data_IF_076436207949
#
_entry.id   IF_076436207949
#
_cell.length_a   1.000
_cell.length_b   1.000
_cell.length_c   1.000
_cell.angle_alpha   90.00
_cell.angle_beta   90.00
_cell.angle_gamma   90.00
#
_symmetry.space_group_name_H-M   'P 1'
#
loop_
_entity.id
_entity.type
_entity.pdbx_description
1 polymer ?
#
# COMPACT_ATOMS: atom_id res chain seq x y z
N UNK A 1 -14.30 47.22 -13.46
CA UNK A 1 -13.95 46.99 -12.36
C UNK A 1 -13.35 45.33 -11.81
N UNK A 2 -12.08 45.25 -12.07
CA UNK A 2 -11.67 43.94 -11.80
C UNK A 2 -11.75 43.99 -10.23
N UNK A 3 -12.32 42.70 -10.15
CA UNK A 3 -12.64 42.20 -8.56
C UNK A 3 -11.18 41.54 -8.32
N UNK A 4 -10.29 41.92 -7.88
CA UNK A 4 -9.66 41.66 -6.89
C UNK A 4 -9.51 40.46 -6.70
N UNK A 5 -9.63 38.76 -7.55
CA UNK A 5 -9.82 37.73 -6.99
C UNK A 5 -8.54 37.27 -5.70
N UNK A 6 -9.27 37.27 -4.82
CA UNK A 6 -8.08 36.63 -3.92
C UNK A 6 -7.81 35.40 -4.32
N UNK A 7 -6.40 35.11 -4.18
CA UNK A 7 -6.27 33.67 -4.50
C UNK A 7 -5.46 33.05 -3.37
N UNK A 8 -5.62 31.73 -3.01
CA UNK A 8 -5.06 31.45 -1.93
C UNK A 8 -3.61 30.19 -2.72
N UNK A 9 -2.83 30.39 -2.47
CA UNK A 9 -1.82 29.22 -3.26
C UNK A 9 -2.09 28.52 -2.02
N UNK A 10 -2.16 27.10 -2.96
CA UNK A 10 -1.97 25.79 -2.20
C UNK A 10 -0.88 24.48 -3.04
N UNK A 11 -0.46 23.62 -1.95
CA UNK A 11 0.30 22.74 -2.48
C UNK A 11 -0.64 21.61 -2.78
N UNK A 12 -0.17 20.93 -4.00
CA UNK A 12 -1.08 19.77 -3.82
C UNK A 12 0.03 18.56 -4.00
N UNK A 13 0.59 17.61 -3.18
CA UNK A 13 0.99 16.33 -3.74
C UNK A 13 0.54 14.82 -3.94
N UNK A 14 0.93 14.63 -5.24
CA UNK A 14 0.15 13.32 -5.77
C UNK A 14 1.64 12.84 -6.71
N UNK A 15 0.90 11.14 -6.97
CA UNK A 15 1.99 10.99 -7.87
C UNK A 15 1.49 11.30 -9.67
N UNK A 16 2.16 11.20 -10.89
CA UNK A 16 1.77 11.58 -12.00
C UNK A 16 0.40 10.11 -12.90
N UNK A 17 -0.66 10.57 -12.45
CA UNK A 17 -1.63 9.88 -12.99
C UNK A 17 -2.11 10.26 -14.51
N UNK A 18 -2.46 9.56 -15.42
CA UNK A 18 -3.16 10.24 -16.52
C UNK A 18 -4.51 11.14 -16.17
N UNK A 19 -5.20 10.69 -15.36
CA UNK A 19 -6.43 11.75 -14.68
C UNK A 19 -6.28 12.59 -14.27
N UNK A 20 -4.48 12.69 -13.44
CA UNK A 20 -4.35 14.11 -12.91
C UNK A 20 -3.32 15.37 -14.07
N UNK A 21 -2.58 14.85 -15.20
CA UNK A 21 -2.31 15.21 -16.02
C UNK A 21 -2.75 16.79 -16.12
N UNK A 22 -4.19 17.02 -16.26
CA UNK A 22 -4.75 18.15 -16.60
C UNK A 22 -4.68 19.09 -15.10
N UNK A 23 -4.35 19.05 -13.99
CA UNK A 23 -4.06 20.04 -13.51
C UNK A 23 -2.51 19.94 -13.27
N UNK A 24 -1.46 18.85 -13.33
CA UNK A 24 -0.22 18.87 -12.92
C UNK A 24 0.24 20.45 -14.64
N UNK A 25 -0.43 20.43 -15.24
CA UNK A 25 0.02 21.17 -16.40
C UNK A 25 -0.75 22.18 -17.10
N UNK A 26 -1.69 22.59 -15.81
CA UNK A 26 -2.47 23.70 -15.80
C UNK A 26 -3.66 23.72 -16.45
N UNK A 27 -4.05 22.77 -17.31
CA UNK A 27 -5.13 22.69 -18.05
C UNK A 27 -6.61 23.06 -17.76
N UNK A 28 -6.37 22.44 -16.16
CA UNK A 28 -7.62 22.86 -15.53
C UNK A 28 -7.16 23.43 -13.96
N UNK A 29 -7.61 24.32 -13.99
CA UNK A 29 -7.38 25.19 -12.89
C UNK A 29 -8.51 25.21 -11.90
N UNK A 30 -8.08 25.24 -10.54
CA UNK A 30 -9.29 25.68 -9.43
C UNK A 30 -9.61 27.12 -9.55
N UNK A 31 -10.93 27.07 -9.36
CA UNK A 31 -11.41 28.82 -9.10
C UNK A 31 -11.25 29.78 -7.76
N UNK A 32 -10.44 30.19 -7.78
CA UNK A 32 -9.44 31.12 -6.58
C UNK A 32 -8.72 30.65 -5.77
N UNK A 33 -7.94 29.74 -6.35
CA UNK A 33 -6.74 28.99 -5.79
C UNK A 33 -5.68 28.60 -7.09
N UNK A 34 -4.41 29.37 -6.59
CA UNK A 34 -3.44 29.33 -7.24
C UNK A 34 -2.55 27.95 -6.71
N UNK A 35 -2.85 26.63 -7.54
CA UNK A 35 -2.20 25.27 -7.10
C UNK A 35 -0.89 25.16 -7.59
N UNK A 36 -0.10 25.05 -6.57
CA UNK A 36 1.43 24.26 -7.09
C UNK A 36 0.78 22.71 -6.90
N UNK A 37 1.26 22.33 -7.88
CA UNK A 37 1.57 20.47 -7.96
C UNK A 37 2.81 20.03 -7.79
N UNK A 38 3.13 19.41 -6.75
CA UNK A 38 4.10 18.54 -6.72
C UNK A 38 4.01 17.19 -6.89
N UNK A 39 4.73 16.45 -8.44
CA UNK A 39 4.74 15.13 -8.58
C UNK A 39 5.82 14.73 -7.51
N UNK A 40 5.67 13.64 -7.00
CA UNK A 40 6.04 12.75 -6.13
C UNK A 40 5.77 11.34 -6.26
N UNK A 41 6.70 10.32 -5.94
CA UNK A 41 6.14 9.09 -5.60
C UNK A 41 5.27 8.67 -4.34
N UNK A 42 4.34 7.91 -4.45
CA UNK A 42 3.30 7.74 -3.50
C UNK A 42 4.36 7.57 -2.32
N UNK A 43 4.87 6.41 -2.09
CA UNK A 43 5.53 6.61 -0.50
C UNK A 43 5.94 7.24 0.01
N UNK A 44 6.62 8.62 -0.68
CA UNK A 44 7.18 9.25 -0.17
C UNK A 44 6.22 11.01 -0.15
N UNK A 45 5.31 10.74 -0.78
CA UNK A 45 4.20 11.48 -0.74
C UNK A 45 3.34 11.03 1.03
N UNK A 46 3.08 9.95 0.67
CA UNK A 46 2.48 9.52 1.68
C UNK A 46 3.30 9.64 3.43
N UNK A 47 3.90 9.47 3.43
CA UNK A 47 5.27 9.67 4.21
C UNK A 47 5.59 11.26 5.18
N UNK A 48 5.46 12.01 3.87
CA UNK A 48 6.10 13.38 4.33
C UNK A 48 4.74 14.00 4.80
N UNK A 49 3.45 13.65 4.30
CA UNK A 49 2.02 14.05 4.38
C UNK A 49 1.72 13.82 5.95
N UNK A 50 1.68 11.96 6.17
CA UNK A 50 1.33 11.67 7.62
C UNK A 50 2.12 11.55 8.62
N UNK A 51 3.39 12.12 8.09
CA UNK A 51 4.16 12.02 9.74
C UNK A 51 4.64 13.84 9.69
N UNK A 52 4.67 15.00 8.81
CA UNK A 52 5.30 16.21 8.97
C UNK A 52 3.93 17.14 8.42
N UNK A 53 2.61 16.67 7.87
CA UNK A 53 1.87 17.24 7.50
C UNK A 53 2.27 18.31 6.20
N UNK A 54 2.92 18.09 5.41
CA UNK A 54 3.71 19.05 4.38
C UNK A 54 2.57 19.41 3.24
N UNK A 55 2.24 19.23 3.02
CA UNK A 55 0.51 19.37 1.89
C UNK A 55 -0.26 20.25 2.30
N UNK A 56 -0.51 20.75 1.48
CA UNK A 56 -2.40 21.60 2.07
C UNK A 56 -3.19 20.15 1.59
N UNK A 57 -3.07 19.47 0.36
CA UNK A 57 -3.86 19.15 -0.20
C UNK A 57 -3.04 17.71 -0.64
N UNK A 58 -2.85 16.52 -0.52
CA UNK A 58 -2.26 14.99 -0.72
C UNK A 58 -3.11 13.75 -1.17
N UNK A 59 -2.44 13.13 -2.05
CA UNK A 59 -2.70 12.21 -2.41
C UNK A 59 -2.21 11.10 -0.93
N UNK A 60 -2.87 10.04 -0.20
CA UNK A 60 -2.99 9.25 0.56
C UNK A 60 -3.49 7.84 1.03
N UNK A 61 -2.62 7.62 1.50
CA UNK A 61 -2.95 5.92 1.55
C UNK A 61 -4.16 5.45 2.22
N UNK A 62 -5.17 5.23 1.87
CA UNK A 62 -6.57 5.01 2.76
C UNK A 62 -6.33 4.03 3.82
N UNK A 63 -5.86 3.28 3.97
CA UNK A 63 -5.87 2.66 5.31
C UNK A 63 -4.72 4.03 6.45
N UNK A 64 -4.04 4.05 5.95
CA UNK A 64 -3.33 4.96 6.78
C UNK A 64 -4.14 6.40 7.25
N UNK A 65 -4.92 7.17 6.32
CA UNK A 65 -6.50 7.65 6.78
C UNK A 65 -7.14 7.21 7.35
N UNK A 66 -7.64 5.72 7.34
CA UNK A 66 -8.63 5.14 8.45
C UNK A 66 -7.90 5.44 9.79
N UNK A 67 -6.79 4.65 9.77
CA UNK A 67 -5.70 4.42 10.85
C UNK A 67 -5.78 5.86 11.72
N UNK A 68 -4.98 7.16 11.00
CA UNK A 68 -5.29 8.70 11.25
C UNK A 68 -6.32 8.83 12.20
N UNK A 69 -7.61 8.50 11.64
CA UNK A 69 -8.95 8.74 12.23
C UNK A 69 -9.55 8.78 13.10
N UNK A 70 -8.49 7.75 13.52
CA UNK A 70 -8.81 6.94 15.34
C UNK A 70 -7.99 8.39 16.34
N UNK A 71 -6.45 9.40 15.41
CA UNK A 71 -5.69 9.68 16.59
C UNK A 71 -6.64 10.75 17.25
N UNK A 72 -6.08 11.61 18.22
CA UNK A 72 -7.05 12.38 19.10
C UNK A 72 -7.14 14.10 18.48
N UNK A 73 -6.56 14.40 17.53
CA UNK A 73 -6.06 15.65 16.88
C UNK A 73 -6.95 15.07 15.20
N UNK A 74 -7.09 14.28 15.05
CA UNK A 74 -7.95 13.83 13.67
C UNK A 74 -7.14 14.52 12.45
N UNK A 75 -6.22 14.20 11.69
CA UNK A 75 -5.61 15.37 11.24
C UNK A 75 -5.39 16.21 9.84
N UNK A 76 -6.46 15.09 9.48
CA UNK A 76 -6.95 14.90 7.54
C UNK A 76 -8.33 14.80 7.76
N UNK A 77 -9.16 15.32 6.69
CA UNK A 77 -9.95 15.13 6.16
C UNK A 77 -10.29 14.59 4.39
N UNK A 78 -10.62 13.70 4.57
CA UNK A 78 -10.71 13.07 3.27
C UNK A 78 -11.94 13.79 2.19
N UNK A 79 -11.64 14.14 1.08
CA UNK A 79 -12.38 14.19 -0.14
C UNK A 79 -12.69 12.98 -1.23
N UNK A 80 -13.82 13.09 -1.21
CA UNK A 80 -14.01 11.85 -2.04
C UNK A 80 -13.83 11.92 -3.55
N UNK A 81 -12.51 11.50 -3.61
CA UNK A 81 -11.25 11.63 -4.61
C UNK A 81 -10.30 10.14 -4.69
N UNK A 82 -10.05 9.47 -5.91
CA UNK A 82 -9.44 8.23 -5.49
C UNK A 82 -8.57 8.45 -7.10
N UNK A 83 -7.10 8.97 -6.70
CA UNK A 83 -7.01 8.96 -7.63
C UNK A 83 -5.90 8.09 -7.88
N UNK A 84 -5.92 6.83 -7.28
CA UNK A 84 -5.40 5.31 -7.91
C UNK A 84 -6.64 4.44 -7.31
N UNK A 85 -6.86 3.24 -7.71
CA UNK A 85 -7.50 2.18 -7.45
C UNK A 85 -6.83 0.82 -8.67
N UNK A 86 -6.61 -0.36 -7.70
CA UNK A 86 -6.15 -1.25 -8.17
C UNK A 86 -6.54 -3.16 -7.27
N UNK A 87 -6.70 -3.60 -8.38
CA UNK A 87 -7.14 -5.17 -8.17
C UNK A 87 -5.65 -5.92 -7.54
N UNK A 88 -5.96 -6.31 -6.18
CA UNK A 88 -5.21 -7.23 -5.57
C UNK A 88 -4.52 -8.88 -5.45
N UNK A 89 -5.50 -9.27 -6.33
CA UNK A 89 -4.98 -10.91 -6.39
C UNK A 89 -3.99 -11.00 -7.16
N UNK A 90 -3.66 -10.23 -8.08
CA UNK A 90 -2.36 -10.09 -8.73
C UNK A 90 -0.85 -9.91 -7.85
N UNK A 91 -0.82 -9.39 -6.52
CA UNK A 91 -0.58 -8.69 -5.60
C UNK A 91 0.45 -9.57 -4.23
N UNK A 92 -0.27 -11.11 -5.11
CA UNK A 92 0.21 -11.67 -3.95
C UNK A 92 0.93 -13.35 -4.93
N UNK A 93 2.35 -13.23 -4.13
CA UNK A 93 3.43 -14.12 -4.37
C UNK A 93 3.86 -15.10 -3.69
N UNK A 94 4.48 -16.32 -4.15
CA UNK A 94 4.65 -17.45 -3.28
C UNK A 94 6.00 -18.24 -2.91
N UNK A 95 6.72 -18.54 -2.28
CA UNK A 95 7.80 -19.55 -3.05
C UNK A 95 7.15 -20.79 -3.35
N UNK A 96 7.90 -21.11 -5.04
CA UNK A 96 7.12 -22.46 -5.43
C UNK A 96 7.01 -23.70 -4.10
N UNK A 97 8.29 -23.24 -3.80
CA UNK A 97 8.74 -24.78 -2.58
C UNK A 97 8.05 -24.78 -1.27
N UNK A 98 6.98 -23.29 -1.19
CA UNK A 98 6.46 -23.12 0.21
C UNK A 98 5.13 -24.59 0.58
N UNK A 99 5.27 -25.07 -0.49
CA UNK A 99 3.57 -25.45 -0.73
C UNK A 99 2.57 -24.79 -0.28
N UNK A 100 2.21 -23.29 -0.73
CA UNK A 100 1.00 -22.92 -0.71
C UNK A 100 0.38 -23.05 -2.14
N UNK A 101 -0.57 -23.43 -2.60
CA UNK A 101 -1.13 -24.00 -3.83
C UNK A 101 -2.34 -22.83 -4.14
N UNK A 102 -2.90 -22.85 -2.81
CA UNK A 102 -3.98 -21.99 -2.85
C UNK A 102 -4.42 -21.72 -1.70
N UNK A 103 -5.00 -20.53 -1.45
CA UNK A 103 -5.24 -19.25 -0.21
C UNK A 103 -5.60 -19.68 1.27
N UNK A 104 -5.84 -20.88 1.31
CA UNK A 104 -6.20 -21.51 2.80
C UNK A 104 -4.81 -21.98 3.04
N UNK A 105 -3.83 -22.47 1.91
CA UNK A 105 -2.64 -23.14 2.64
C UNK A 105 -1.65 -21.60 2.81
N UNK A 106 -2.09 -20.24 3.33
CA UNK A 106 -1.79 -19.62 3.55
C UNK A 106 -1.40 -19.66 5.03
N UNK A 107 -2.36 -20.68 5.85
CA UNK A 107 -2.49 -20.54 7.67
C UNK A 107 -1.55 -21.04 8.07
N UNK A 108 -1.18 -20.29 8.77
CA UNK A 108 0.15 -21.10 9.93
C UNK A 108 1.60 -20.52 9.37
N UNK A 109 1.52 -20.38 7.81
CA UNK A 109 2.83 -19.82 6.80
C UNK A 109 3.27 -18.82 7.50
N UNK A 110 4.08 -18.28 6.75
CA UNK A 110 4.92 -17.02 6.70
C UNK A 110 4.67 -16.29 6.12
N UNK A 111 3.77 -15.02 5.99
CA UNK A 111 3.19 -14.12 4.88
C UNK A 111 3.89 -12.35 5.01
N UNK A 112 5.33 -12.17 4.32
CA UNK A 112 5.67 -10.98 4.13
C UNK A 112 4.64 -9.68 3.73
N UNK A 113 4.81 -8.73 4.54
CA UNK A 113 3.86 -7.69 3.78
C UNK A 113 5.51 -6.08 4.29
N UNK A 114 5.42 -5.43 3.21
CA UNK A 114 6.39 -4.68 3.87
C UNK A 114 5.81 -3.42 4.73
N UNK A 115 4.55 -2.99 4.95
CA UNK A 115 3.94 -2.69 6.48
C UNK A 115 2.75 -3.04 6.84
N UNK A 116 2.40 -3.37 8.00
CA UNK A 116 0.92 -4.28 8.09
C UNK A 116 -0.27 -3.40 7.76
N UNK A 117 -0.45 -2.32 8.08
CA UNK A 117 -1.11 -1.14 8.07
C UNK A 117 -1.32 -0.74 6.57
N UNK A 118 0.20 -1.36 5.53
CA UNK A 118 -0.29 -0.38 3.96
C UNK A 118 -1.79 -0.69 3.52
N UNK A 119 -2.18 -0.17 3.14
CA UNK A 119 -3.65 -0.03 1.90
C UNK A 119 -3.40 -1.41 1.66
N UNK A 120 -2.66 -1.77 0.62
CA UNK A 120 -2.79 -3.40 -0.17
C UNK A 120 -2.89 -4.54 0.72
N UNK A 121 -1.56 -4.35 1.48
CA UNK A 121 -1.84 -5.40 2.54
C UNK A 121 -2.74 -5.71 3.39
N UNK A 122 -3.65 -4.53 3.53
CA UNK A 122 -5.20 -4.49 4.52
C UNK A 122 -5.77 -5.24 3.11
N UNK A 123 -6.39 -4.49 2.09
CA UNK A 123 -7.06 -5.26 1.11
C UNK A 123 -6.85 -6.76 0.80
N UNK A 124 -5.57 -6.98 0.72
CA UNK A 124 -5.35 -8.34 0.13
C UNK A 124 -6.03 -9.37 1.47
N UNK A 125 -5.62 -8.74 2.46
CA UNK A 125 -6.23 -9.76 4.09
C UNK A 125 -7.90 -9.99 4.13
N UNK A 126 -8.02 -8.50 3.30
CA UNK A 126 -9.68 -8.52 3.69
C UNK A 126 -10.72 -9.39 3.05
N UNK A 127 -9.98 -9.50 0.71
CA UNK A 127 -10.17 -10.25 0.17
C UNK A 127 -9.85 -11.65 0.65
N UNK A 128 -8.88 -12.21 1.26
CA UNK A 128 -8.22 -13.41 1.46
C UNK A 128 -9.24 -14.07 2.60
N UNK A 129 -9.79 -13.09 3.55
CA UNK A 129 -10.33 -13.75 4.84
C UNK A 129 -12.10 -13.85 4.03
N UNK A 130 -12.29 -12.70 3.24
CA UNK A 130 -14.31 -12.91 3.08
C UNK A 130 -14.41 -13.37 1.75
N UNK A 131 -13.30 -13.75 1.16
CA UNK A 131 -13.42 -14.54 -0.47
C UNK A 131 -12.63 -16.06 -0.23
N UNK A 132 -12.30 -16.12 0.42
CA UNK A 132 -11.10 -17.71 0.31
C UNK A 132 -11.20 -18.35 1.61
N UNK A 133 -11.66 -17.58 3.08
CA UNK A 133 -11.77 -17.96 4.44
C UNK A 133 -10.28 -18.19 4.96
N UNK A 134 -9.31 -17.34 4.78
CA UNK A 134 -8.19 -17.34 5.53
C UNK A 134 -8.58 -16.38 6.82
N UNK A 135 -8.08 -16.99 7.39
CA UNK A 135 -8.38 -16.12 9.18
C UNK A 135 -7.51 -14.48 9.07
N UNK A 136 -7.96 -13.61 9.33
CA UNK A 136 -6.77 -12.12 9.46
C UNK A 136 -5.61 -13.16 10.13
N UNK A 137 -5.88 -13.36 11.44
CA UNK A 137 -4.94 -13.89 12.52
C UNK A 137 -4.38 -15.11 11.79
N UNK A 138 -4.84 -15.87 10.80
CA UNK A 138 -4.02 -16.95 10.23
C UNK A 138 -2.58 -17.30 10.18
N UNK A 139 -2.01 -16.44 9.54
CA UNK A 139 -0.82 -16.15 9.05
C UNK A 139 0.01 -16.02 10.09
N UNK A 140 1.32 -15.92 10.02
CA UNK A 140 2.50 -14.71 10.92
C UNK A 140 3.06 -14.20 9.62
N UNK A 141 2.43 -12.99 9.99
CA UNK A 141 3.01 -11.86 9.44
C UNK A 141 4.47 -11.33 9.83
N UNK A 142 5.12 -11.16 8.35
CA UNK A 142 6.39 -10.82 8.75
C UNK A 142 6.91 -9.28 7.72
N UNK A 143 7.22 -8.35 8.57
CA UNK A 143 7.54 -6.84 7.93
C UNK A 143 8.43 -6.42 7.80
N UNK A 144 8.97 -5.83 7.01
CA UNK A 144 10.31 -4.79 6.60
C UNK A 144 10.16 -4.21 5.35
N UNK A 145 11.87 -4.22 5.06
CA UNK A 145 11.96 -3.45 3.46
C UNK A 145 11.46 -4.36 2.28
N UNK A 146 10.80 -4.03 1.42
CA UNK A 146 10.48 -5.03 0.25
C UNK A 146 11.85 -5.50 -0.40
N UNK A 147 12.36 -3.99 -0.85
CA UNK A 147 13.73 -4.14 -1.85
C UNK A 147 14.94 -4.01 -1.46
N UNK A 148 14.49 -2.88 -0.06
CA UNK A 148 15.85 -2.15 0.68
C UNK A 148 15.79 -2.29 2.03
N UNK A 149 16.76 -2.81 2.80
CA UNK A 149 16.68 -3.06 4.24
C UNK A 149 16.04 -2.20 5.03
N UNK A 150 15.92 -2.49 6.09
CA UNK A 150 15.98 -1.19 7.24
C UNK A 150 14.73 -0.09 7.32
N UNK A 151 13.74 -0.74 6.17
CA UNK A 151 12.70 0.36 6.08
C UNK A 151 11.57 0.68 7.35
N UNK A 152 11.28 1.99 8.02
CA UNK A 152 10.34 2.34 9.10
C UNK A 152 8.76 2.06 8.38
N UNK A 153 8.27 2.08 9.56
CA UNK A 153 6.69 1.43 9.85
C UNK A 153 6.09 3.29 9.81
N UNK A 154 5.36 3.64 8.84
CA UNK A 154 5.09 5.20 8.83
C UNK A 154 4.32 5.49 9.97
N UNK A 155 3.17 4.54 10.59
CA UNK A 155 2.58 4.77 11.50
C UNK A 155 2.75 3.55 11.77
N UNK A 156 2.76 3.31 14.05
CA UNK A 156 2.77 2.53 14.64
C UNK A 156 1.52 1.64 14.79
N UNK A 157 0.98 1.11 14.64
CA UNK A 157 -0.55 0.15 15.65
C UNK A 157 -0.38 -1.12 16.49
N UNK A 158 -1.07 -1.28 17.36
CA UNK A 158 -1.35 -2.03 18.35
C UNK A 158 -2.14 -3.11 18.02
N UNK A 159 -2.00 -4.77 17.70
CA UNK A 159 -2.83 -5.39 17.50
C UNK A 159 -3.03 -5.96 18.49
N UNK A 160 -4.13 -7.10 18.52
CA UNK A 160 -4.68 -7.99 19.68
C UNK A 160 -3.29 -9.25 19.54
N UNK A 161 -3.35 -9.92 20.77
CA UNK A 161 -2.51 -10.62 21.45
C UNK A 161 -2.63 -12.10 20.26
N UNK A 162 -3.64 -12.25 19.81
CA UNK A 162 -3.81 -13.56 18.77
C UNK A 162 -3.17 -13.50 17.44
N UNK A 163 -2.61 -12.26 17.19
CA UNK A 163 -2.05 -11.71 15.72
C UNK A 163 -0.57 -12.11 16.10
N UNK A 164 0.20 -12.67 15.21
CA UNK A 164 1.89 -13.09 15.20
C UNK A 164 2.37 -12.04 14.10
N UNK A 165 2.83 -11.14 14.88
CA UNK A 165 3.85 -10.10 13.79
C UNK A 165 5.36 -10.39 14.09
N UNK A 166 6.16 -10.48 13.21
CA UNK A 166 7.43 -10.11 13.28
C UNK A 166 8.00 -9.48 12.42
N UNK A 167 9.39 -8.61 12.90
CA UNK A 167 10.05 -7.76 11.79
C UNK A 167 11.58 -8.34 11.27
N UNK A 168 11.27 -8.35 10.37
CA UNK A 168 12.79 -8.91 9.24
C UNK A 168 14.33 -8.23 10.31
N UNK A 169 15.47 -8.96 9.87
CA UNK A 169 16.43 -8.27 10.38
C UNK A 169 17.10 -7.29 9.68
N UNK A 170 17.88 -6.23 10.09
CA UNK A 170 18.39 -5.01 9.05
C UNK A 170 18.67 -5.02 8.28
N UNK A 171 19.57 -5.85 8.16
CA UNK A 171 20.21 -6.49 6.38
C UNK A 171 19.33 -7.17 5.58
N UNK A 172 18.39 -7.67 5.98
CA UNK A 172 16.82 -8.70 5.06
C UNK A 172 16.43 -7.48 4.52
N UNK A 173 15.71 -8.27 2.80
CA UNK A 173 14.76 -7.91 2.22
C UNK A 173 13.54 -8.52 2.22
N UNK A 174 12.48 -8.26 1.89
CA UNK A 174 11.02 -9.55 2.74
C UNK A 174 11.48 -9.95 0.69
N UNK A 175 11.92 -9.19 -0.61
CA UNK A 175 12.06 -9.99 -1.96
C UNK A 175 13.01 -11.22 -2.23
N UNK A 176 13.63 -10.87 -1.56
CA UNK A 176 15.28 -11.68 -1.24
C UNK A 176 14.94 -12.94 -0.22
N UNK A 177 14.02 -12.71 1.30
CA UNK A 177 13.32 -14.03 1.47
C UNK A 177 12.61 -14.99 0.95
N UNK A 178 11.67 -14.18 0.43
CA UNK A 178 10.96 -14.70 -0.75
C UNK A 178 11.69 -15.93 -1.20
N UNK A 179 12.55 -15.17 -1.79
CA UNK A 179 13.21 -16.12 -3.11
C UNK A 179 14.30 -17.56 -2.33
N UNK A 180 14.82 -16.93 -1.09
CA UNK A 180 15.52 -18.29 -0.21
C UNK A 180 14.29 -19.04 0.50
N UNK A 181 13.20 -18.75 0.05
CA UNK A 181 12.11 -19.61 1.52
C UNK A 181 12.11 -19.38 2.78
N UNK A 182 12.78 -17.96 2.78
CA UNK A 182 12.41 -17.75 4.77
C UNK A 182 11.51 -17.31 5.05
N UNK A 183 10.38 -16.86 4.11
CA UNK A 183 9.06 -16.42 3.92
C UNK A 183 8.38 -17.71 3.02
N UNK A 184 7.14 -17.71 3.21
CA UNK A 184 6.52 -18.54 2.72
C UNK A 184 5.97 -18.06 0.96
N UNK A 185 5.30 -16.89 1.85
CA UNK A 185 4.52 -15.81 0.86
C UNK A 185 4.77 -14.57 0.66
N UNK A 186 4.18 -13.41 0.07
CA UNK A 186 4.47 -11.94 0.06
C UNK A 186 3.52 -11.30 -0.47
N UNK A 187 2.72 -10.71 -0.03
CA UNK A 187 1.82 -9.68 -0.52
C UNK A 187 2.12 -8.11 -0.49
N UNK A 188 2.03 -7.54 -1.42
CA UNK A 188 2.80 -5.91 -1.81
C UNK A 188 2.17 -5.71 -2.84
N UNK A 189 2.31 -4.36 -2.87
CA UNK A 189 1.91 -3.14 -3.68
C UNK A 189 2.54 -3.28 -5.47
N UNK A 190 3.58 -4.12 -5.49
CA UNK A 190 4.58 -4.16 -6.65
C UNK A 190 4.80 -5.39 -6.97
N UNK A 191 5.32 -5.63 -8.06
CA UNK A 191 5.86 -6.92 -8.45
C UNK A 191 7.50 -7.05 -7.41
N UNK A 192 8.15 -8.05 -6.68
CA UNK A 192 8.92 -7.91 -6.69
C UNK A 192 10.17 -8.20 -6.92
N UNK A 193 11.38 -7.57 -7.23
CA UNK A 193 12.70 -7.82 -8.26
C UNK A 193 13.04 -9.33 -8.49
N UNK A 194 12.75 -10.38 -8.00
CA UNK A 194 13.11 -11.50 -7.44
C UNK A 194 11.84 -12.33 -8.04
N UNK A 195 10.76 -11.87 -8.49
CA UNK A 195 9.46 -12.81 -9.50
C UNK A 195 10.23 -13.05 -10.76
N UNK A 196 10.27 -14.69 -11.28
CA UNK A 196 10.72 -14.96 -12.35
C UNK A 196 9.90 -15.66 -12.94
N UNK A 197 8.66 -16.01 -12.22
CA UNK A 197 7.86 -16.81 -12.31
C UNK A 197 7.83 -18.59 -12.76
N UNK A 198 9.21 -19.29 -11.91
CA UNK A 198 9.36 -20.51 -11.44
C UNK A 198 9.66 -20.57 -10.02
N UNK A 199 10.75 -20.08 -9.39
CA UNK A 199 10.64 -19.87 -7.70
C UNK A 199 10.06 -19.07 -6.91
N UNK A 200 10.44 -17.77 -7.88
CA UNK A 200 8.52 -17.29 -7.31
C UNK A 200 8.00 -17.06 -8.33
N UNK A 201 6.47 -17.28 -7.79
CA UNK A 201 5.18 -17.12 -8.56
C UNK A 201 3.96 -16.67 -7.82
N UNK A 202 2.79 -16.41 -8.68
CA UNK A 202 2.29 -15.84 -8.44
C UNK A 202 1.20 -16.74 -7.62
N UNK A 203 0.44 -16.63 -6.62
CA UNK A 203 -0.54 -17.22 -5.75
C UNK A 203 -1.79 -17.49 -7.36
N UNK A 204 -1.87 -16.55 -7.88
CA UNK A 204 -3.43 -16.41 -8.64
C UNK A 204 -2.16 -16.58 -9.66
N UNK A 205 -1.99 -17.49 -10.61
CA UNK A 205 -1.24 -17.50 -11.65
C UNK A 205 -2.80 -16.81 -13.17
N UNK A 206 -3.90 -17.21 -12.46
CA UNK A 206 -5.14 -16.39 -13.53
C UNK A 206 -5.43 -15.30 -12.88
N UNK A 207 -4.89 -14.47 -12.26
CA UNK A 207 -5.25 -13.05 -11.84
C UNK A 207 -6.40 -12.31 -13.03
N UNK A 208 -6.15 -12.03 -13.84
CA UNK A 208 -6.87 -11.47 -14.66
C UNK A 208 -8.46 -12.05 -14.77
N UNK A 209 -8.37 -12.52 -14.93
CA UNK A 209 -10.13 -13.77 -14.88
C UNK A 209 -10.45 -13.57 -13.38
N UNK A 210 -9.45 -14.33 -12.60
CA UNK A 210 -9.82 -13.73 -11.05
C UNK A 210 -10.74 -12.45 -10.76
N UNK A 211 -9.94 -11.23 -11.10
CA UNK A 211 -10.05 -10.00 -10.75
C UNK A 211 -11.06 -9.30 -11.52
N UNK A 212 -11.49 -10.25 -12.51
CA UNK A 212 -12.59 -9.46 -13.53
C UNK A 212 -14.09 -10.33 -12.60
N UNK A 213 -13.96 -11.52 -11.93
CA UNK A 213 -15.02 -12.08 -11.67
C UNK A 213 -15.49 -11.45 -10.17
N UNK A 214 -14.33 -10.90 -9.20
CA UNK A 214 -14.40 -9.96 -7.98
C UNK A 214 -15.17 -8.80 -8.23
#
# INVERSE_FOLDING_TARGET
SSLLRFSSTMTLGCWDYDRVQPLMDGRVRPDGIDLRFLNMIVEETFFRMAKFREFDVSEMSMSSFVVSHFNKDRPFVAIPVFPSRFFRHSCIYVNADAGVNEPKDLIGKRFGCPEYQMTAPVWIRGILSEHYGVPVDGPTYVTGGEETPNREEKISIELPDNFRLERIGPEDTLAQMLADGRIDAFHTARKPSTYDGDRVTRLFPNYVEVEKAY
#
